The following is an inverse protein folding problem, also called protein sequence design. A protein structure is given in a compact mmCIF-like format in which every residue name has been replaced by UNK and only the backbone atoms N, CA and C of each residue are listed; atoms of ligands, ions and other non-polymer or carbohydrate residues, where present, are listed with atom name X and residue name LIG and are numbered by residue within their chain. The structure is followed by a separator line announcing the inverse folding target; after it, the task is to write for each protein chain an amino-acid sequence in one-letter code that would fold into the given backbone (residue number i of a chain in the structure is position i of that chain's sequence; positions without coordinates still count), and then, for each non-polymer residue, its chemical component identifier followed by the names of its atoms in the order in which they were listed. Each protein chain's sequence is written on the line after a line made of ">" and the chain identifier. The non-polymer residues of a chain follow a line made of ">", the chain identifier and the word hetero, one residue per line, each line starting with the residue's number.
data_IF_739996168471
#
_entry.id   IF_739996168471
#
_cell.length_a   1.000
_cell.length_b   1.000
_cell.length_c   1.000
_cell.angle_alpha   90.00
_cell.angle_beta   90.00
_cell.angle_gamma   90.00
#
_symmetry.space_group_name_H-M   'P 1'
#
loop_
_entity.id
_entity.type
_entity.pdbx_description
1 polymer ?
#
# COMPACT_ATOMS: atom_id res chain seq x y z
N UNK A 1 49.61 3.03 -24.98
CA UNK A 1 48.71 4.24 -24.70
C UNK A 1 47.00 4.10 -25.21
N UNK A 2 46.88 3.21 -26.63
CA UNK A 2 45.62 3.24 -27.14
C UNK A 2 45.03 2.38 -26.39
N UNK A 3 45.97 0.82 -26.36
CA UNK A 3 45.13 -0.61 -26.00
C UNK A 3 44.52 -0.37 -24.51
N UNK A 4 45.06 0.32 -23.68
CA UNK A 4 44.89 0.67 -22.63
C UNK A 4 43.52 1.49 -21.90
N UNK A 5 43.45 1.89 -22.97
CA UNK A 5 42.07 3.24 -23.04
C UNK A 5 41.10 2.69 -23.59
N UNK A 6 41.04 1.57 -24.66
CA UNK A 6 39.92 0.96 -25.15
C UNK A 6 39.22 0.16 -23.98
N UNK A 7 40.59 -0.64 -23.35
CA UNK A 7 40.19 -1.41 -22.36
C UNK A 7 39.33 -0.98 -21.03
N UNK A 8 39.39 0.75 -20.55
CA UNK A 8 38.81 0.69 -19.88
C UNK A 8 37.17 1.67 -19.89
N UNK A 9 37.39 1.73 -21.27
CA UNK A 9 36.15 2.49 -22.17
C UNK A 9 35.03 0.98 -22.22
N UNK A 10 35.70 0.01 -22.69
CA UNK A 10 34.82 -1.16 -22.57
C UNK A 10 34.17 -1.72 -21.44
N UNK A 11 35.21 -1.61 -20.10
CA UNK A 11 34.89 -2.04 -18.48
C UNK A 11 33.90 -0.79 -17.92
N UNK A 12 34.36 -0.42 -18.31
CA UNK A 12 33.36 0.92 -18.23
C UNK A 12 31.06 0.93 -18.51
N UNK A 13 31.17 0.34 -20.41
CA UNK A 13 30.34 0.31 -20.67
C UNK A 13 29.67 -1.07 -19.80
N UNK A 14 30.67 -2.22 -20.05
CA UNK A 14 29.91 -3.42 -18.89
C UNK A 14 29.19 -3.35 -18.07
N UNK A 15 29.84 -2.28 -16.96
CA UNK A 15 29.54 -2.09 -15.90
C UNK A 15 28.38 -1.37 -15.61
N UNK A 16 28.28 0.00 -16.65
CA UNK A 16 27.25 0.46 -16.93
C UNK A 16 26.13 -0.23 -17.23
N UNK A 17 26.18 -1.64 -18.09
CA UNK A 17 25.25 -2.35 -18.66
C UNK A 17 24.47 -3.20 -17.55
N UNK A 18 25.16 -3.63 -17.11
CA UNK A 18 25.02 -4.57 -15.54
C UNK A 18 24.28 -3.69 -14.73
N UNK A 19 24.65 -2.32 -14.31
CA UNK A 19 24.06 -1.56 -13.59
C UNK A 19 22.62 -1.22 -13.71
N UNK A 20 22.10 -0.94 -15.59
CA UNK A 20 20.90 -1.02 -15.82
C UNK A 20 19.95 -2.24 -15.74
N UNK A 21 20.44 -3.55 -16.06
CA UNK A 21 19.89 -4.73 -15.24
C UNK A 21 19.25 -4.94 -14.72
N UNK A 22 20.37 -5.08 -13.92
CA UNK A 22 20.14 -5.11 -11.75
C UNK A 22 18.73 -4.28 -11.75
N UNK A 23 19.15 -2.47 -11.54
CA UNK A 23 17.62 -2.30 -11.84
C UNK A 23 16.85 -2.50 -12.45
N UNK A 24 16.41 -2.74 -13.23
CA UNK A 24 15.15 -3.07 -14.12
C UNK A 24 14.24 -4.99 -13.65
N UNK A 25 15.69 -5.61 -13.05
CA UNK A 25 15.16 -6.59 -12.11
C UNK A 25 14.29 -6.39 -10.83
N UNK A 26 15.15 -5.37 -10.14
CA UNK A 26 14.43 -4.86 -8.91
C UNK A 26 13.06 -4.29 -9.43
N UNK A 27 12.60 -3.05 -10.07
CA UNK A 27 11.41 -2.76 -10.59
C UNK A 27 10.87 -3.67 -10.65
N UNK A 28 11.30 -4.61 -11.61
CA UNK A 28 9.86 -5.84 -11.91
C UNK A 28 9.74 -6.71 -10.56
N UNK A 29 10.56 -6.61 -9.52
CA UNK A 29 9.99 -7.32 -8.38
C UNK A 29 9.31 -6.89 -7.41
N UNK A 30 9.59 -5.65 -7.42
CA UNK A 30 8.92 -4.42 -6.52
C UNK A 30 7.53 -4.51 -6.86
N UNK A 31 7.37 -3.93 -8.22
CA UNK A 31 5.96 -4.36 -9.20
C UNK A 31 5.42 -5.45 -9.14
N UNK A 32 5.87 -6.76 -9.20
CA UNK A 32 5.09 -7.86 -8.82
C UNK A 32 4.52 -8.05 -7.74
N UNK A 33 5.49 -7.58 -6.72
CA UNK A 33 5.14 -7.65 -5.28
C UNK A 33 3.80 -6.66 -4.49
N UNK A 34 3.69 -5.38 -5.13
CA UNK A 34 2.87 -4.56 -5.23
C UNK A 34 1.45 -5.08 -5.80
N UNK A 35 1.43 -5.95 -7.04
CA UNK A 35 0.30 -6.23 -7.76
C UNK A 35 -0.27 -7.27 -6.53
N UNK A 36 0.65 -8.22 -6.41
CA UNK A 36 0.40 -8.97 -5.47
C UNK A 36 -0.44 -8.80 -3.98
N UNK A 37 0.16 -8.23 -2.77
CA UNK A 37 -0.63 -7.73 -2.07
C UNK A 37 -2.07 -6.95 -2.25
N UNK A 38 -1.92 -6.13 -3.60
CA UNK A 38 -3.06 -5.21 -3.68
C UNK A 38 -4.16 -6.28 -4.12
N UNK A 39 -3.62 -7.09 -4.86
CA UNK A 39 -4.93 -8.36 -5.14
C UNK A 39 -5.66 -8.98 -3.86
N UNK A 40 -4.39 -9.58 -3.39
CA UNK A 40 -5.08 -10.50 -1.79
C UNK A 40 -5.71 -9.36 -0.95
N UNK A 41 -5.11 -8.24 -1.03
CA UNK A 41 -6.20 -7.29 -0.18
C UNK A 41 -7.57 -6.90 -0.59
N UNK A 42 -7.98 -6.93 -2.27
CA UNK A 42 -8.89 -6.29 -3.02
C UNK A 42 -9.58 -7.86 -2.73
N UNK A 43 -9.52 -9.24 -2.76
CA UNK A 43 -10.05 -9.98 -2.41
C UNK A 43 -10.81 -10.18 -0.45
N UNK A 44 -9.91 -9.86 0.15
CA UNK A 44 -10.09 -9.82 1.21
C UNK A 44 -11.14 -9.42 1.73
N UNK A 45 -11.15 -7.82 1.24
CA UNK A 45 -12.22 -6.40 1.79
C UNK A 45 -13.16 -6.86 0.88
N UNK A 46 -13.15 -7.18 -0.53
CA UNK A 46 -14.56 -7.20 -1.15
C UNK A 46 -15.60 -8.34 -0.42
N UNK A 47 -15.37 -8.92 0.38
CA UNK A 47 -15.70 -9.80 1.02
C UNK A 47 -16.36 -9.55 2.41
N UNK A 48 -16.18 -8.42 2.72
CA UNK A 48 -16.72 -7.67 4.02
C UNK A 48 -17.34 -6.77 3.91
N UNK A 49 -17.99 -5.54 3.48
CA UNK A 49 -18.09 -4.32 3.33
C UNK A 49 -17.87 -3.18 2.54
N UNK A 50 -19.02 -2.74 1.84
CA UNK A 50 -19.28 -1.46 0.22
C UNK A 50 -18.02 -0.72 1.04
N UNK A 51 -18.33 -0.47 2.25
CA UNK A 51 -17.81 0.80 2.51
C UNK A 51 -16.14 0.53 2.34
N UNK A 52 -15.76 -0.30 3.05
CA UNK A 52 -14.49 -0.86 3.20
C UNK A 52 -13.40 -1.24 2.03
N UNK A 53 -14.26 -1.73 1.05
CA UNK A 53 -13.80 -1.60 -0.74
C UNK A 53 -13.49 -0.20 -0.81
N UNK A 54 -13.99 0.72 -0.85
CA UNK A 54 -13.93 2.09 -1.59
C UNK A 54 -12.59 2.43 -1.02
N UNK A 55 -12.53 2.47 0.12
CA UNK A 55 -11.24 2.87 1.30
C UNK A 55 -10.00 2.17 0.50
N UNK A 56 -9.64 0.72 0.40
CA UNK A 56 -9.01 -0.14 -0.16
C UNK A 56 -8.46 -0.01 -1.42
N UNK A 57 -9.52 0.38 -2.57
CA UNK A 57 -9.60 0.89 -3.72
C UNK A 57 -8.31 2.27 -3.74
N UNK A 58 -9.30 3.12 -2.93
CA UNK A 58 -8.16 4.58 -2.72
C UNK A 58 -6.55 4.02 -2.47
N UNK A 59 -6.26 3.28 -1.67
CA UNK A 59 -5.47 3.10 -1.49
C UNK A 59 -4.29 2.32 -2.12
N UNK A 60 -4.93 1.12 -2.60
CA UNK A 60 -4.39 0.72 -3.77
C UNK A 60 -3.75 1.50 -5.17
N UNK A 61 -4.84 2.54 -5.51
CA UNK A 61 -4.79 3.73 -6.05
C UNK A 61 -3.68 4.68 -5.93
N UNK A 62 -3.19 4.38 -4.83
CA UNK A 62 -2.02 5.31 -3.85
C UNK A 62 -0.75 4.59 -4.34
N UNK A 63 -0.93 3.42 -3.60
CA UNK A 63 0.77 2.28 -4.23
C UNK A 63 1.00 2.30 -4.95
N UNK A 64 -0.25 1.77 -6.22
CA UNK A 64 -0.16 1.77 -7.42
C UNK A 64 0.66 3.23 -8.39
N UNK A 65 0.13 4.35 -7.52
CA UNK A 65 0.72 5.39 -8.33
C UNK A 65 2.07 6.07 -7.66
N UNK A 66 2.26 5.71 -5.96
CA UNK A 66 3.53 5.54 -5.66
C UNK A 66 4.97 4.78 -6.62
N UNK A 67 4.39 3.46 -6.56
CA UNK A 67 5.02 2.37 -7.27
C UNK A 67 5.33 3.05 -9.10
N UNK A 68 4.51 3.35 -9.36
CA UNK A 68 4.93 3.97 -10.82
C UNK A 68 5.62 5.21 -10.81
N UNK A 69 5.51 5.97 -10.07
CA UNK A 69 6.66 7.49 -9.82
C UNK A 69 7.32 6.69 -9.63
N UNK A 70 7.78 6.15 -8.72
CA UNK A 70 9.19 5.12 -8.58
C UNK A 70 9.99 4.74 -9.54
N UNK A 71 9.28 3.61 -10.23
CA UNK A 71 9.94 2.88 -11.63
C UNK A 71 10.01 4.43 -12.76
N UNK A 72 9.29 4.81 -12.66
CA UNK A 72 9.59 6.22 -13.68
C UNK A 72 11.06 6.95 -13.42
N UNK A 73 11.20 7.24 -12.47
CA UNK A 73 12.03 7.91 -11.86
C UNK A 73 13.55 7.31 -11.61
N UNK A 74 13.68 5.79 -11.41
CA UNK A 74 14.53 4.89 -11.68
C UNK A 74 15.10 4.60 -13.23
N UNK A 75 13.85 4.00 -13.84
CA UNK A 75 14.26 4.43 -15.25
C UNK A 75 14.71 5.18 -16.24
N UNK A 76 14.33 6.86 -15.54
CA UNK A 76 14.64 8.14 -16.34
C UNK A 76 16.43 8.28 -16.10
N UNK A 77 16.70 7.86 -14.27
CA UNK A 77 18.14 8.27 -13.60
C UNK A 77 18.99 7.56 -13.73
N UNK A 78 18.85 6.23 -14.45
CA UNK A 78 19.71 4.97 -14.66
C UNK A 78 20.34 5.67 -15.82
N UNK A 79 19.83 5.79 -17.29
CA UNK A 79 19.83 6.01 -18.24
C UNK A 79 20.92 7.16 -18.15
N UNK A 80 20.60 8.29 -17.81
CA UNK A 80 20.91 9.92 -17.53
C UNK A 80 22.55 9.50 -16.68
N UNK A 81 22.28 8.97 -15.77
CA UNK A 81 23.89 8.26 -14.77
C UNK A 81 24.56 7.95 -15.57
N UNK A 82 23.99 7.09 -16.58
CA UNK A 82 24.78 6.13 -18.19
C UNK A 82 25.73 7.40 -18.32
N UNK A 83 25.36 7.87 -19.44
CA UNK A 83 25.14 9.35 -20.66
C UNK A 83 26.42 9.81 -19.59
N UNK A 84 26.32 10.42 -18.58
CA UNK A 84 27.00 11.16 -17.63
C UNK A 84 28.69 10.55 -17.54
N UNK A 85 28.41 9.53 -17.05
CA UNK A 85 29.93 8.80 -16.89
C UNK A 85 30.35 8.55 -18.16
N UNK A 86 29.90 7.68 -19.28
CA UNK A 86 30.70 7.83 -20.90
C UNK A 86 31.20 8.73 -20.87
N UNK A 87 30.62 10.05 -20.55
CA UNK A 87 30.88 11.61 -21.62
C UNK A 87 32.03 11.83 -20.45
N UNK A 88 31.98 11.47 -18.69
CA UNK A 88 32.79 12.32 -18.26
C UNK A 88 34.37 11.02 -18.39
N UNK A 89 34.05 9.61 -18.74
CA UNK A 89 35.40 9.11 -18.86
C UNK A 89 36.12 9.29 -20.48
N UNK A 90 35.57 9.63 -21.06
CA UNK A 90 35.86 9.94 -22.67
C UNK A 90 36.89 11.03 -22.63
N UNK A 91 35.80 11.87 -21.61
CA UNK A 91 36.46 13.77 -21.71
C UNK A 91 37.92 13.43 -20.70
N UNK A 92 38.08 12.90 -19.56
CA UNK A 92 39.44 12.74 -18.97
C UNK A 92 40.24 11.65 -19.36
N UNK A 93 39.69 10.56 -20.27
CA UNK A 93 40.63 9.93 -21.44
C UNK A 93 41.55 10.97 -22.30
N UNK A 94 41.09 11.65 -23.03
CA UNK A 94 41.19 12.63 -24.18
C UNK A 94 42.44 13.62 -23.23
N UNK A 95 42.27 14.34 -21.82
CA UNK A 95 42.78 15.32 -21.37
C UNK A 95 43.87 14.71 -19.89
N UNK A 96 43.60 13.78 -19.87
CA UNK A 96 44.93 13.54 -18.83
C UNK A 96 45.78 12.23 -18.72
N UNK A 97 46.89 12.14 -17.93
CA UNK A 97 47.91 11.11 -18.39
C UNK A 97 47.14 9.66 -18.26
N UNK A 98 47.67 8.51 -18.53
CA UNK A 98 46.87 7.35 -17.84
C UNK A 98 47.28 6.74 -16.49
N UNK A 99 48.12 6.95 -16.14
CA UNK A 99 48.17 6.46 -14.92
C UNK A 99 46.87 7.51 -13.77
N UNK A 100 46.32 8.74 -14.36
CA UNK A 100 45.34 9.48 -13.32
C UNK A 100 44.41 8.91 -14.00
N UNK A 101 43.87 8.28 -15.26
CA UNK A 101 42.71 8.04 -15.80
C UNK A 101 41.92 6.84 -15.05
N UNK A 102 42.62 5.68 -14.90
CA UNK A 102 42.44 4.74 -13.97
C UNK A 102 41.66 5.08 -12.68
N UNK A 103 42.43 6.25 -11.91
CA UNK A 103 41.72 6.76 -10.54
C UNK A 103 40.70 6.91 -10.54
N UNK A 104 40.14 8.24 -11.81
CA UNK A 104 39.43 8.76 -12.29
C UNK A 104 38.11 7.59 -12.25
N UNK A 105 38.40 6.97 -13.09
CA UNK A 105 36.96 5.88 -13.80
C UNK A 105 36.90 4.98 -12.17
N UNK A 106 37.55 4.64 -11.66
CA UNK A 106 37.06 3.78 -10.51
C UNK A 106 36.36 5.12 -9.30
N UNK A 107 36.47 5.97 -9.02
CA UNK A 107 35.95 7.06 -8.84
C UNK A 107 34.38 7.42 -8.98
N UNK A 108 34.52 7.60 -10.31
CA UNK A 108 33.54 7.71 -11.35
C UNK A 108 32.21 6.21 -10.99
N UNK A 109 32.70 5.04 -11.11
CA UNK A 109 32.19 3.95 -11.06
C UNK A 109 31.72 3.75 -9.61
N UNK A 110 32.00 4.38 -8.34
CA UNK A 110 32.20 4.15 -6.96
C UNK A 110 31.14 5.24 -6.98
N UNK A 111 30.96 6.61 -7.92
CA UNK A 111 29.67 7.63 -7.10
C UNK A 111 28.24 6.56 -8.52
N UNK A 112 28.46 5.99 -8.87
CA UNK A 112 27.62 5.44 -9.73
C UNK A 112 26.87 4.61 -8.94
N UNK A 113 27.59 3.89 -8.74
CA UNK A 113 27.42 2.28 -7.57
C UNK A 113 26.43 3.08 -6.52
N UNK A 114 27.19 4.05 -5.78
CA UNK A 114 26.19 4.62 -4.80
C UNK A 114 24.98 5.50 -5.16
N UNK A 115 24.90 5.79 -6.46
CA UNK A 115 23.88 6.64 -6.63
C UNK A 115 22.91 5.99 -6.64
N UNK A 116 23.37 4.53 -7.52
CA UNK A 116 22.21 3.50 -7.99
C UNK A 116 21.87 2.98 -6.66
N UNK A 117 22.48 2.81 -5.57
CA UNK A 117 22.59 2.44 -3.84
C UNK A 117 21.71 2.89 -3.64
N UNK A 118 21.37 4.72 -3.76
CA UNK A 118 20.85 5.31 -2.73
C UNK A 118 18.99 5.60 -3.33
N UNK A 119 19.07 5.85 -4.34
CA UNK A 119 18.28 5.41 -5.28
C UNK A 119 17.06 4.08 -4.97
N UNK A 120 17.57 3.17 -5.19
CA UNK A 120 17.16 1.89 -4.51
C UNK A 120 16.95 1.97 -3.11
N UNK A 121 17.96 2.15 -2.07
CA UNK A 121 16.96 2.58 -0.57
C UNK A 121 16.01 3.58 -0.82
N UNK A 122 16.29 4.73 -1.16
CA UNK A 122 15.03 5.42 -1.43
C UNK A 122 13.23 4.95 -1.78
N UNK A 123 14.20 3.93 -3.07
CA UNK A 123 12.60 3.40 -3.66
C UNK A 123 11.95 2.31 -2.30
N UNK A 124 13.27 1.57 -1.91
CA UNK A 124 12.65 0.36 -0.53
C UNK A 124 12.26 1.20 0.83
N UNK A 125 12.59 2.45 1.05
CA UNK A 125 12.27 3.43 2.80
C UNK A 125 10.23 3.86 1.98
N UNK A 126 10.43 4.58 0.71
CA UNK A 126 8.95 4.94 0.25
C UNK A 126 8.31 3.73 0.07
N UNK A 127 8.40 2.28 -0.06
CA UNK A 127 7.41 1.58 -0.44
C UNK A 127 7.53 0.71 1.14
N UNK A 128 8.44 1.04 1.82
CA UNK A 128 8.11 0.81 3.59
C UNK A 128 7.23 1.46 3.98
N UNK A 129 6.90 2.41 4.11
CA UNK A 129 6.39 3.72 4.62
C UNK A 129 4.93 3.81 3.83
N UNK A 130 4.58 3.42 2.95
CA UNK A 130 3.46 2.80 2.19
C UNK A 130 2.84 1.80 2.48
N UNK A 131 3.39 0.80 2.74
CA UNK A 131 2.76 -0.34 3.44
C UNK A 131 2.50 -0.36 4.69
N UNK A 132 3.47 0.32 5.42
CA UNK A 132 2.83 0.82 6.85
C UNK A 132 1.37 1.82 6.89
N UNK A 133 1.69 2.68 6.08
CA UNK A 133 -0.09 3.88 6.21
C UNK A 133 -0.73 2.56 5.47
N UNK A 134 -0.70 1.88 4.79
CA UNK A 134 -1.95 0.88 4.13
C UNK A 134 -2.89 0.39 5.69
N UNK A 135 -1.84 -0.61 5.96
CA UNK A 135 -1.69 -1.33 7.01
C UNK A 135 -2.84 -0.45 8.08
N UNK A 136 -2.24 0.79 8.58
CA UNK A 136 -2.72 1.51 9.89
C UNK A 136 -4.16 1.74 9.23
N UNK A 137 -4.53 2.54 7.85
CA UNK A 137 -5.70 2.53 7.67
C UNK A 137 -6.72 1.50 7.57
N UNK A 138 -6.14 0.29 7.16
CA UNK A 138 -6.86 -0.87 7.31
C UNK A 138 -7.61 -0.99 8.50
N UNK A 139 -6.49 -1.11 9.61
CA UNK A 139 -6.96 -1.17 10.93
C UNK A 139 -8.23 0.07 11.38
N UNK A 140 -8.04 1.04 11.42
CA UNK A 140 -8.98 2.08 11.41
C UNK A 140 -10.23 1.61 10.97
N UNK A 141 -10.53 1.36 9.93
CA UNK A 141 -11.92 1.16 9.22
C UNK A 141 -11.99 -0.49 9.52
N UNK A 142 -11.02 -1.08 9.56
CA UNK A 142 -11.58 -2.52 10.43
C UNK A 142 -12.01 -2.24 11.75
N UNK A 143 -11.66 -1.51 12.71
CA UNK A 143 -12.18 -0.76 14.08
C UNK A 143 -13.71 -0.21 13.76
N UNK A 144 -13.78 0.83 12.72
CA UNK A 144 -14.69 1.19 12.69
C UNK A 144 -16.32 0.53 12.29
N UNK A 145 -16.02 -0.44 11.41
CA UNK A 145 -17.16 -0.83 11.41
C UNK A 145 -17.07 -2.05 12.34
N UNK A 146 -16.54 -2.97 12.90
CA UNK A 146 -16.64 -3.22 14.24
C UNK A 146 -17.75 -2.64 15.41
N UNK A 147 -17.49 -1.19 15.59
CA UNK A 147 -17.65 -0.25 16.51
C UNK A 147 -19.22 0.10 15.58
N UNK A 148 -19.41 0.14 14.56
CA UNK A 148 -20.85 0.04 14.22
C UNK A 148 -21.84 -1.16 14.09
N UNK A 149 -21.18 -2.51 13.53
CA UNK A 149 -21.74 -4.01 14.13
C UNK A 149 -22.23 -3.64 16.08
N UNK A 150 -21.16 -3.67 16.17
CA UNK A 150 -21.07 -3.61 17.97
C UNK A 150 -22.58 -2.39 18.19
N UNK A 151 -23.29 -1.37 17.67
CA UNK A 151 -23.73 -0.40 17.52
C UNK A 151 -24.76 -0.93 17.58
N UNK A 152 -25.59 -1.53 16.07
CA UNK A 152 -26.64 -1.89 15.97
C UNK A 152 -26.73 -3.20 16.38
N UNK A 153 -26.11 -4.02 17.01
CA UNK A 153 -26.43 -5.05 17.53
C UNK A 153 -27.23 -4.67 19.38
N UNK A 154 -26.83 -3.86 19.80
CA UNK A 154 -27.30 -3.18 20.78
C UNK A 154 -28.35 -2.63 20.83
N UNK A 155 -28.72 -1.93 19.69
CA UNK A 155 -30.00 -0.88 19.55
C UNK A 155 -31.25 -2.30 18.63
N UNK A 156 -31.00 -3.30 18.06
CA UNK A 156 -31.48 -4.31 18.04
C UNK A 156 -32.36 -5.17 19.18
N UNK A 157 -31.32 -5.44 19.99
CA UNK A 157 -31.64 -5.76 21.41
C UNK A 157 -32.80 -5.24 22.17
N UNK A 158 -32.24 -3.40 22.31
CA UNK A 158 -32.95 -3.46 22.85
C UNK A 158 -34.89 -2.64 22.10
N UNK A 159 -34.80 -2.82 20.95
CA UNK A 159 -36.00 -2.72 20.16
C UNK A 159 -37.08 -3.75 20.39
N UNK A 160 -35.93 -4.91 20.55
CA UNK A 160 -36.97 -6.34 20.33
C UNK A 160 -37.06 -6.27 21.75
N UNK A 161 -36.85 -6.46 22.85
CA UNK A 161 -36.81 -5.62 24.39
C UNK A 161 -38.16 -5.00 24.89
N UNK A 162 -38.54 -4.31 24.12
CA UNK A 162 -38.91 -3.10 24.37
C UNK A 162 -40.63 -3.24 23.45
N UNK A 163 -40.52 -4.19 22.78
CA UNK A 163 -41.57 -4.52 22.08
C UNK A 163 -42.49 -5.94 22.97
N UNK A 164 -41.19 -6.34 23.15
CA UNK A 164 -41.80 -7.62 24.23
C UNK A 164 -42.24 -6.88 25.34
N UNK A 165 -41.94 -6.17 26.01
CA UNK A 165 -42.48 -5.41 27.23
C UNK A 165 -43.64 -4.56 26.90
N UNK A 166 -44.08 -4.27 25.92
CA UNK A 166 -45.23 -3.49 25.47
C UNK A 166 -46.27 -4.76 24.74
N UNK A 167 -45.85 -5.72 24.49
CA UNK A 167 -47.02 -6.54 24.30
C UNK A 167 -47.30 -7.57 25.66
N UNK A 168 -46.50 -7.65 26.99
CA UNK A 168 -46.55 -7.72 27.96
C UNK A 168 -47.68 -7.03 28.87
N UNK A 169 -47.42 -5.94 28.67
CA UNK A 169 -48.49 -4.56 29.23
C UNK A 169 -49.78 -4.90 28.51
N UNK A 170 -49.54 -4.96 27.04
CA UNK A 170 -50.48 -4.80 26.66
C UNK A 170 -51.83 -6.29 26.49
N UNK A 171 -51.09 -7.36 27.35
CA UNK A 171 -51.85 -8.61 27.68
C UNK A 171 -52.13 -8.70 29.23
N UNK A 172 -51.73 -7.70 30.00
CA UNK A 172 -52.24 -7.63 31.22
C UNK A 172 -52.63 -6.54 31.08
N UNK A 173 -53.09 -5.88 30.73
CA UNK A 173 -54.65 -4.86 30.35
C UNK A 173 -55.48 -5.57 29.72
N UNK A 174 -55.59 -6.27 28.86
CA UNK A 174 -56.35 -7.01 28.28
C UNK A 174 -57.17 -7.80 29.06
N UNK A 175 -56.09 -8.28 29.97
CA UNK A 175 -57.00 -9.88 31.14
C UNK A 175 -57.30 -9.16 32.64
N UNK A 176 -56.81 -7.59 32.83
CA UNK A 176 -57.70 -6.93 33.61
C UNK A 176 -58.98 -6.32 33.30
N UNK A 177 -58.87 -5.87 31.97
CA UNK A 177 -60.26 -5.20 31.29
C UNK A 177 -61.14 -7.17 31.48
N UNK A 178 -60.69 -8.12 30.74
CA UNK A 178 -62.12 -9.42 30.82
C UNK A 178 -62.02 -9.68 32.18
N UNK A 179 -61.18 -9.60 33.49
CA UNK A 179 -61.19 -9.88 34.77
C UNK A 179 -62.43 -9.26 34.85
N UNK A 180 -62.69 -7.45 34.65
CA UNK A 180 -63.32 -6.82 35.65
C UNK A 180 -64.75 -6.87 34.54
N UNK A 181 -64.64 -7.05 33.33
CA UNK A 181 -66.33 -7.61 32.51
C UNK A 181 -66.65 -8.81 33.19
N UNK A 182 -66.17 -9.72 33.72
CA UNK A 182 -66.89 -10.78 34.03
C UNK A 182 -67.21 -10.50 35.45
N UNK A 183 -66.67 -10.20 36.66
CA UNK A 183 -67.02 -9.61 37.70
C UNK A 183 -68.21 -9.00 37.68
N UNK A 184 -68.06 -8.00 36.71
CA UNK A 184 -69.33 -6.69 36.73
C UNK A 184 -70.64 -7.96 35.96
N UNK A 185 -70.42 -8.71 35.22
CA UNK A 185 -71.26 -9.53 34.77
C UNK A 185 -71.96 -10.41 36.17
N UNK A 186 -70.99 -10.91 36.69
CA UNK A 186 -71.40 -11.95 37.32
C UNK A 186 -72.29 -11.33 38.81
N UNK A 187 -72.04 -9.91 38.90
CA UNK A 187 -72.75 -8.98 39.81
C UNK A 187 -74.18 -8.78 39.27
N UNK A 188 -73.97 -8.63 38.29
CA UNK A 188 -75.62 -8.33 37.43
C UNK A 188 -76.44 -9.24 37.67
N UNK A 189 -75.78 -10.31 37.42
CA UNK A 189 -76.88 -11.82 37.53
C UNK A 189 -77.43 -12.13 38.64
N UNK A 190 -76.69 -12.09 39.25
CA UNK A 190 -77.26 -12.44 41.28
C UNK A 190 -78.46 -11.43 41.48
#
# INVERSE_FOLDING_TARGET
>A
MAASIVVVVYMAVIVTAAAAAAVVVVVVVVVVVVVVVVVVVVVVVAAADPLVVVVVVVVVVVVVVAVVVVVVVVVVAVPTATVVVVVVVVVVVVAVPAETVVVVVIIIIVVVVVVVVVVVVVVVVVAVAVVVVVLTVAVVVSAVSAATVIIIMKLIIIIIIAVVVVVVVVVVVVVVVVVVVVVVVVVVVV
#
